data_IF_174792735607
#
_entry.id   IF_174792735607
#
_cell.length_a   1.000
_cell.length_b   1.000
_cell.length_c   1.000
_cell.angle_alpha   90.00
_cell.angle_beta   90.00
_cell.angle_gamma   90.00
#
_symmetry.space_group_name_H-M   'P 1'
#
loop_
_entity.id
_entity.type
_entity.pdbx_description
1 polymer ?
#
# COMPACT_ATOMS: atom_id res chain seq x y z
N UNK A 1 -5.35 6.62 8.49
CA UNK A 1 -5.71 5.86 7.11
C UNK A 1 -5.92 5.85 6.76
N UNK A 2 -4.81 5.50 5.61
CA UNK A 2 -4.75 5.26 3.98
C UNK A 2 -5.62 4.09 4.02
N UNK A 3 -6.21 4.43 3.12
CA UNK A 3 -7.70 3.20 2.34
C UNK A 3 -7.38 3.57 0.91
N UNK A 4 -6.48 2.38 0.37
CA UNK A 4 -6.73 2.92 -0.96
C UNK A 4 -7.80 1.40 -1.84
N UNK A 5 -8.66 2.12 -1.78
CA UNK A 5 -10.10 1.15 -1.95
C UNK A 5 -9.52 0.78 -3.53
N UNK A 6 -8.60 0.97 -4.65
CA UNK A 6 -8.27 0.59 -5.65
C UNK A 6 -7.10 -0.50 -5.46
N UNK A 7 -6.76 -1.08 -4.24
CA UNK A 7 -5.66 -2.10 -4.17
C UNK A 7 -6.84 -3.34 -3.55
N UNK A 8 -8.48 -3.35 -3.62
CA UNK A 8 -8.87 -4.51 -3.39
C UNK A 8 -9.39 -5.29 -4.40
N UNK A 9 -9.20 -4.61 -5.56
CA UNK A 9 -9.02 -5.53 -7.08
C UNK A 9 -7.96 -6.20 -7.25
N UNK A 10 -6.76 -5.47 -7.02
CA UNK A 10 -5.44 -6.38 -7.00
C UNK A 10 -5.37 -7.51 -5.67
N UNK A 11 -6.07 -7.13 -4.77
CA UNK A 11 -6.22 -8.22 -4.20
C UNK A 11 -7.20 -9.43 -4.27
N UNK A 12 -7.91 -8.58 -5.42
CA UNK A 12 -9.10 -10.10 -5.95
C UNK A 12 -8.13 -10.31 -6.86
N UNK A 13 -7.00 -10.25 -7.63
CA UNK A 13 -6.03 -10.97 -8.21
C UNK A 13 -5.83 -12.48 -8.19
N UNK A 14 -5.55 -12.97 -6.78
CA UNK A 14 -5.40 -13.99 -6.48
C UNK A 14 -6.99 -15.16 -7.25
N UNK A 15 -7.75 -14.54 -7.75
CA UNK A 15 -9.07 -15.17 -8.60
C UNK A 15 -8.76 -15.18 -10.24
N UNK A 16 -7.25 -14.55 -10.72
CA UNK A 16 -7.17 -14.18 -11.96
C UNK A 16 -6.41 -14.82 -12.18
N UNK A 17 -6.50 -16.09 -13.50
CA UNK A 17 -5.63 -17.32 -13.72
C UNK A 17 -4.03 -16.57 -14.18
N UNK A 18 -3.13 -17.19 -13.61
CA UNK A 18 -1.41 -17.39 -13.86
C UNK A 18 -0.99 -15.87 -12.71
N UNK A 19 -2.04 -15.23 -12.27
CA UNK A 19 -1.39 -13.83 -11.59
C UNK A 19 -1.51 -14.05 -10.06
N UNK A 20 -0.66 -13.90 -9.19
CA UNK A 20 -0.16 -14.37 -8.03
C UNK A 20 0.27 -12.48 -7.45
N UNK A 21 -0.57 -12.74 -6.15
CA UNK A 21 -0.31 -11.99 -4.78
C UNK A 21 1.08 -12.11 -4.36
N UNK A 22 2.41 -11.68 -4.54
CA UNK A 22 3.61 -11.99 -3.91
C UNK A 22 4.03 -11.36 -2.63
N UNK A 23 3.34 -9.88 -2.65
CA UNK A 23 4.05 -9.11 -1.33
C UNK A 23 2.94 -8.10 -1.57
N UNK A 24 2.41 -7.65 -0.09
CA UNK A 24 2.13 -6.99 0.44
C UNK A 24 3.00 -5.98 0.88
N UNK A 25 2.99 -4.67 1.01
CA UNK A 25 3.83 -3.82 2.02
C UNK A 25 3.71 -2.79 2.42
N UNK A 26 3.63 -2.18 3.44
CA UNK A 26 3.68 -0.77 3.69
C UNK A 26 4.82 -0.08 4.59
N UNK A 27 5.30 1.21 3.54
CA UNK A 27 6.47 1.49 3.99
C UNK A 27 6.06 2.81 4.84
N UNK A 28 6.70 3.24 6.11
CA UNK A 28 6.20 4.69 6.96
C UNK A 28 7.45 5.19 7.01
N UNK A 29 7.15 6.62 6.00
CA UNK A 29 8.53 7.86 6.44
C UNK A 29 8.32 8.51 7.13
N UNK A 30 8.91 8.50 8.54
CA UNK A 30 8.69 9.48 9.47
C UNK A 30 9.18 10.88 8.69
N UNK A 31 10.20 11.01 8.24
CA UNK A 31 11.06 12.16 8.02
C UNK A 31 9.94 12.94 7.05
N UNK A 32 9.23 12.06 5.49
CA UNK A 32 8.78 13.05 4.61
C UNK A 32 7.33 13.22 5.18
N UNK A 33 6.71 12.28 6.17
CA UNK A 33 5.57 12.24 6.79
C UNK A 33 4.07 11.65 5.22
N UNK A 34 5.35 10.28 5.16
CA UNK A 34 4.77 9.49 4.37
C UNK A 34 4.25 8.07 4.53
N UNK A 35 2.88 7.24 3.88
CA UNK A 35 3.48 5.81 3.86
C UNK A 35 3.14 5.65 2.40
N UNK A 36 3.72 4.83 2.15
CA UNK A 36 3.59 4.12 0.79
C UNK A 36 3.09 2.43 1.22
N UNK A 37 1.99 2.19 0.48
CA UNK A 37 1.79 0.97 0.24
C UNK A 37 1.81 0.27 -1.00
N UNK A 38 2.34 -0.65 -1.06
CA UNK A 38 2.71 -1.41 -2.27
C UNK A 38 2.54 -3.22 -2.42
N UNK A 39 1.97 -3.73 -3.40
CA UNK A 39 1.68 -4.60 -4.10
C UNK A 39 2.47 -5.38 -4.83
N UNK A 40 3.07 -6.39 -4.62
CA UNK A 40 4.19 -6.88 -5.84
C UNK A 40 3.09 -8.09 -6.18
N UNK A 41 3.21 -8.29 -7.36
CA UNK A 41 2.28 -9.54 -8.42
C UNK A 41 3.01 -10.15 -9.34
N UNK A 42 3.29 -11.29 -9.38
CA UNK A 42 3.87 -12.59 -10.05
C UNK A 42 3.11 -12.65 -11.02
N UNK A 43 3.32 -13.31 -12.24
CA UNK A 43 2.84 -13.84 -13.28
C UNK A 43 4.41 -14.93 -13.93
N UNK A 44 3.66 -15.41 -15.24
CA UNK A 44 4.83 -16.49 -15.79
C UNK A 44 5.88 -16.52 -16.44
N UNK A 45 5.93 -14.60 -16.68
CA UNK A 45 7.14 -13.67 -17.51
C UNK A 45 7.62 -13.05 -16.68
N UNK A 46 7.26 -12.05 -15.76
CA UNK A 46 7.50 -11.40 -14.88
C UNK A 46 6.34 -10.65 -13.89
N UNK A 47 7.39 -10.07 -13.17
CA UNK A 47 6.82 -9.83 -11.76
C UNK A 47 6.24 -8.20 -11.77
N UNK A 48 5.46 -7.34 -11.02
CA UNK A 48 5.31 -5.97 -11.63
C UNK A 48 4.64 -5.27 -9.97
N UNK A 49 5.27 -4.51 -9.92
CA UNK A 49 4.80 -3.79 -8.59
C UNK A 49 3.78 -2.30 -8.73
N UNK A 50 2.91 -2.35 -7.79
CA UNK A 50 2.00 -1.04 -8.26
C UNK A 50 1.80 -0.60 -6.44
N UNK A 51 2.25 0.52 -6.37
CA UNK A 51 2.08 1.53 -5.25
C UNK A 51 1.64 2.74 -5.05
N UNK A 52 1.57 3.15 -3.91
CA UNK A 52 0.39 4.09 -4.20
C UNK A 52 0.97 4.82 -2.25
N UNK A 53 0.81 6.63 -2.16
CA UNK A 53 1.72 7.48 -1.79
C UNK A 53 0.54 8.29 -0.84
N UNK A 54 0.95 8.27 0.71
CA UNK A 54 -0.25 9.05 1.31
C UNK A 54 0.87 10.01 2.18
N UNK A 55 0.48 10.99 2.46
CA UNK A 55 0.49 12.49 3.66
C UNK A 55 -0.09 12.01 4.46
N UNK A 56 0.65 12.15 5.82
CA UNK A 56 0.01 11.64 7.16
C UNK A 56 0.56 13.34 7.73
N UNK A 57 -0.09 14.08 8.64
CA UNK A 57 0.50 14.66 9.82
C UNK A 57 0.54 14.15 11.43
N UNK A 58 1.49 14.62 12.03
CA UNK A 58 1.53 14.66 13.49
C UNK A 58 1.14 16.03 14.31
N UNK A 59 -0.55 15.20 14.59
CA UNK A 59 -1.18 16.15 15.64
C UNK A 59 -1.10 15.69 16.68
N UNK A 60 -0.06 16.70 17.80
CA UNK A 60 0.29 16.16 19.57
C UNK A 60 -1.17 17.19 19.80
N UNK A 61 -1.19 15.79 20.74
CA UNK A 61 -2.44 16.78 21.55
C UNK A 61 -2.37 17.58 22.50
N UNK A 62 -3.20 18.56 22.22
CA UNK A 62 -3.30 19.87 22.92
C UNK A 62 -3.70 19.30 24.06
N UNK A 63 -2.67 19.98 25.37
CA UNK A 63 -3.40 19.47 26.46
C UNK A 63 -4.66 20.42 27.09
N UNK A 64 -5.96 19.99 27.31
CA UNK A 64 -6.82 20.81 28.01
C UNK A 64 -6.64 21.29 28.94
N UNK A 65 -6.17 22.56 29.53
CA UNK A 65 -5.81 23.27 30.68
C UNK A 65 -7.29 23.37 31.44
#
# INVERSE_FOLDING_TARGET
>A
YTSFSELFPLLAAGTVPLVKVEKISQTIDSANFMVENSVQLSGPLATTSLSTNAKFEIRSPKRVQ
#
